data_IF_308112831855
#
_entry.id   IF_308112831855
#
_cell.length_a   1.000
_cell.length_b   1.000
_cell.length_c   1.000
_cell.angle_alpha   90.00
_cell.angle_beta   90.00
_cell.angle_gamma   90.00
#
_symmetry.space_group_name_H-M   'P 1'
#
loop_
_entity.id
_entity.type
_entity.pdbx_description
1 polymer ?
#
# COMPACT_ATOMS: atom_id res chain seq x y z
N UNK A 1 20.00 9.45 14.31
CA UNK A 1 18.60 10.21 14.84
C UNK A 1 18.06 9.07 14.32
N UNK A 2 17.42 8.34 15.52
CA UNK A 2 16.42 7.26 15.08
C UNK A 2 15.41 7.29 13.74
N UNK A 3 15.57 6.04 13.23
CA UNK A 3 14.60 5.76 11.99
C UNK A 3 12.91 6.42 11.80
N UNK A 4 12.66 7.02 10.86
CA UNK A 4 11.20 7.19 10.85
C UNK A 4 10.47 6.71 11.71
N UNK A 5 9.03 6.49 11.79
CA UNK A 5 8.08 5.55 11.81
C UNK A 5 7.18 6.12 10.95
N UNK A 6 6.56 4.51 10.14
CA UNK A 6 5.70 5.06 9.23
C UNK A 6 4.53 4.66 9.55
N UNK A 7 3.26 4.65 9.29
CA UNK A 7 2.02 4.29 9.65
C UNK A 7 1.50 4.21 7.79
N UNK A 8 1.62 2.91 7.55
CA UNK A 8 0.93 2.27 6.48
C UNK A 8 -0.44 2.11 6.51
N UNK A 9 -1.23 2.38 5.30
CA UNK A 9 -2.14 2.54 5.46
C UNK A 9 -2.62 1.59 3.84
N UNK A 10 -2.92 0.46 3.37
CA UNK A 10 -3.43 0.15 1.96
C UNK A 10 -4.55 0.93 1.85
N UNK A 11 -5.16 1.58 0.73
CA UNK A 11 -5.94 2.15 0.42
C UNK A 11 -7.08 1.07 0.64
N UNK A 12 -8.78 1.49 0.74
CA UNK A 12 -9.87 1.28 0.78
C UNK A 12 -10.19 -0.21 -0.50
N UNK A 13 -11.33 -0.98 -0.24
CA UNK A 13 -11.70 -1.78 -1.13
C UNK A 13 -12.15 -1.00 -2.38
N UNK A 14 -11.94 -1.62 -3.88
CA UNK A 14 -12.91 -1.23 -4.75
C UNK A 14 -13.78 -2.45 -5.51
N UNK A 15 -14.54 -2.18 -6.62
CA UNK A 15 -14.77 -3.14 -6.89
C UNK A 15 -14.36 -4.48 -7.69
N UNK A 16 -12.86 -3.75 -8.34
CA UNK A 16 -11.77 -5.10 -8.65
C UNK A 16 -11.50 -5.75 -7.63
N UNK A 17 -11.11 -4.87 -6.67
CA UNK A 17 -10.96 -6.55 -5.22
C UNK A 17 -11.80 -7.12 -4.69
N UNK A 18 -13.09 -6.60 -4.90
CA UNK A 18 -14.39 -7.32 -4.54
C UNK A 18 -14.61 -8.30 -5.75
N UNK A 19 -13.89 -8.32 -7.27
CA UNK A 19 -14.36 -9.42 -8.03
C UNK A 19 -12.63 -10.18 -7.88
N UNK A 20 -11.83 -9.71 -7.45
CA UNK A 20 -10.60 -10.35 -6.97
C UNK A 20 -9.25 -10.48 -8.45
N UNK A 21 -10.17 -9.03 -9.24
CA UNK A 21 -9.32 -8.64 -10.29
C UNK A 21 -8.17 -7.53 -9.64
N UNK A 22 -7.26 -7.67 -10.73
CA UNK A 22 -5.96 -7.06 -10.38
C UNK A 22 -5.74 -5.43 -10.89
N UNK A 23 -5.76 -4.68 -10.31
CA UNK A 23 -5.79 -3.08 -10.54
C UNK A 23 -4.42 -2.90 -11.36
N UNK A 24 -3.07 -2.59 -10.94
CA UNK A 24 -2.29 -2.27 -11.11
C UNK A 24 -1.74 -0.72 -10.95
N UNK A 25 -2.22 -0.25 -12.68
CA UNK A 25 -1.92 1.43 -12.89
C UNK A 25 -3.44 1.49 -12.86
N UNK A 26 -4.26 1.01 -13.34
CA UNK A 26 -6.01 1.39 -13.75
C UNK A 26 -6.22 2.08 -11.76
N UNK A 27 -7.36 3.27 -12.84
CA UNK A 27 -8.07 3.79 -11.80
C UNK A 27 -9.33 3.79 -11.25
N UNK A 28 -9.26 2.97 -10.43
CA UNK A 28 -10.68 2.33 -10.02
C UNK A 28 -10.98 2.73 -8.62
N UNK A 29 -12.02 3.65 -8.63
CA UNK A 29 -12.43 3.99 -7.23
C UNK A 29 -12.70 3.35 -6.07
N UNK A 30 -12.91 3.78 -5.10
CA UNK A 30 -13.30 3.05 -3.42
C UNK A 30 -15.01 2.94 -3.64
N UNK A 31 -15.18 1.60 -3.62
CA UNK A 31 -16.47 1.37 -3.42
C UNK A 31 -16.83 1.55 -1.60
N UNK A 32 -18.63 1.22 -1.55
CA UNK A 32 -19.47 1.75 -0.02
C UNK A 32 -18.40 1.05 0.87
N UNK A 33 -17.76 0.01 0.94
CA UNK A 33 -17.05 -0.46 2.15
C UNK A 33 -15.45 -0.06 1.82
N UNK A 34 -14.97 -0.14 0.87
CA UNK A 34 -13.51 0.86 0.82
C UNK A 34 -13.75 2.69 1.15
N UNK A 35 -14.70 3.24 1.40
CA UNK A 35 -14.66 4.35 2.03
C UNK A 35 -14.74 3.95 3.63
N UNK A 36 -15.96 3.51 3.95
CA UNK A 36 -15.85 2.70 5.37
C UNK A 36 -14.41 2.67 5.84
N UNK A 37 -13.88 1.46 5.29
CA UNK A 37 -12.05 0.97 5.71
C UNK A 37 -11.29 2.00 5.82
N UNK A 38 -11.94 3.16 5.04
CA UNK A 38 -10.55 4.73 5.35
C UNK A 38 -10.93 5.19 6.22
N UNK A 39 -12.40 5.57 6.78
CA UNK A 39 -12.65 6.33 7.94
C UNK A 39 -12.47 5.40 9.13
N UNK A 40 -12.29 4.03 9.03
CA UNK A 40 -12.14 3.14 10.00
C UNK A 40 -10.27 3.63 10.21
N UNK A 41 -9.68 3.26 9.19
CA UNK A 41 -8.01 3.94 9.74
C UNK A 41 -7.72 4.59 9.91
N UNK A 42 -8.57 5.73 9.49
CA UNK A 42 -8.40 6.83 10.48
C UNK A 42 -8.52 7.47 11.80
N UNK A 43 -9.72 6.71 12.34
CA UNK A 43 -10.00 6.49 13.87
C UNK A 43 -8.93 5.84 14.32
N UNK A 44 -8.36 4.61 13.97
CA UNK A 44 -7.28 3.79 14.38
C UNK A 44 -5.86 4.62 14.78
N UNK A 45 -5.63 5.48 13.77
CA UNK A 45 -4.28 6.72 13.18
C UNK A 45 -4.86 7.59 14.46
N UNK A 46 -5.95 8.10 14.95
CA UNK A 46 -6.22 8.71 15.71
C UNK A 46 -5.73 8.42 17.13
N UNK A 47 -6.15 7.09 17.54
CA UNK A 47 -6.60 6.59 18.62
C UNK A 47 -4.83 6.05 18.68
N UNK A 48 -3.84 6.04 17.98
CA UNK A 48 -2.90 5.89 18.12
C UNK A 48 -1.64 6.96 18.69
N UNK A 49 -2.22 7.83 17.62
CA UNK A 49 -1.78 9.34 18.21
C UNK A 49 -1.68 9.55 19.68
N UNK A 50 -2.92 9.64 19.74
CA UNK A 50 -3.37 9.71 21.15
C UNK A 50 -2.84 8.97 22.55
N UNK A 51 -2.57 7.56 22.35
CA UNK A 51 -1.89 6.79 22.81
C UNK A 51 -0.48 7.53 23.29
N UNK A 52 0.38 7.69 22.35
CA UNK A 52 1.90 8.53 22.13
C UNK A 52 1.80 9.55 22.58
N UNK A 53 0.80 10.16 22.64
CA UNK A 53 0.77 11.50 22.78
C UNK A 53 1.00 12.46 22.06
N UNK A 54 0.96 12.29 20.74
CA UNK A 54 1.20 13.10 19.50
C UNK A 54 0.40 13.34 18.65
N UNK A 55 0.60 14.91 18.49
CA UNK A 55 -0.30 15.36 17.56
C UNK A 55 -0.43 14.74 16.26
N UNK A 56 -1.17 14.59 15.56
CA UNK A 56 -1.90 14.39 14.23
C UNK A 56 -1.47 15.46 13.17
N UNK A 57 -1.13 16.38 13.31
CA UNK A 57 -0.67 17.50 12.26
C UNK A 57 1.13 18.03 12.87
N UNK A 58 1.52 17.24 13.31
CA UNK A 58 3.29 16.59 13.62
C UNK A 58 3.19 15.98 12.16
N UNK A 59 2.84 15.00 12.18
CA UNK A 59 2.75 14.32 11.30
C UNK A 59 3.09 14.60 10.27
N UNK A 60 4.18 14.21 8.71
CA UNK A 60 3.91 14.10 7.62
C UNK A 60 3.26 13.23 6.79
N UNK A 61 2.26 13.78 5.64
CA UNK A 61 1.25 12.58 5.22
C UNK A 61 1.68 12.43 3.28
N UNK A 62 1.15 11.47 2.76
CA UNK A 62 1.76 11.22 1.34
C UNK A 62 1.16 9.94 1.44
N UNK A 63 0.65 10.25 0.09
CA UNK A 63 -0.33 8.95 -0.64
C UNK A 63 0.44 8.90 -1.93
N UNK A 64 -0.21 7.71 -2.49
CA UNK A 64 -0.01 7.51 -4.51
C UNK A 64 -0.99 8.08 -4.69
N UNK A 65 -0.48 8.34 -5.98
CA UNK A 65 -0.86 9.30 -7.28
C UNK A 65 -2.28 8.80 -7.37
N UNK A 66 -2.70 7.37 -7.41
CA UNK A 66 -3.84 6.45 -7.88
C UNK A 66 -5.41 6.75 -6.69
N UNK A 67 -6.43 7.31 -7.71
CA UNK A 67 -7.30 7.52 -7.18
C UNK A 67 -7.81 7.10 -5.72
N UNK A 68 -7.94 6.07 -5.60
CA UNK A 68 -8.21 4.80 -4.59
C UNK A 68 -7.54 5.24 -3.69
N UNK A 69 -6.22 5.24 -3.58
CA UNK A 69 -5.15 5.90 -2.44
C UNK A 69 -5.45 7.72 -2.03
N UNK A 70 -5.50 8.26 -3.21
CA UNK A 70 -5.90 9.42 -2.90
C UNK A 70 -6.95 10.10 -1.68
N UNK A 71 -8.37 9.29 -2.42
CA UNK A 71 -9.73 9.20 -1.75
C UNK A 71 -9.49 8.61 -0.10
N UNK A 72 -8.57 7.89 -0.10
CA UNK A 72 -8.58 6.59 1.00
C UNK A 72 -7.66 7.90 2.00
N UNK A 73 -6.19 8.60 1.84
CA UNK A 73 -6.04 9.66 2.42
C UNK A 73 -6.87 10.52 2.59
N UNK A 74 -7.65 11.18 1.51
CA UNK A 74 -8.71 12.65 2.25
C UNK A 74 -9.97 11.92 3.30
N UNK A 75 -10.26 10.50 2.77
CA UNK A 75 -11.19 10.30 4.36
C UNK A 75 -10.18 10.15 5.71
N UNK A 76 -8.82 9.58 5.29
CA UNK A 76 -8.45 9.23 6.77
C UNK A 76 -8.11 10.62 7.72
N UNK A 77 -8.07 12.08 6.56
CA UNK A 77 -7.89 13.44 7.35
C UNK A 77 -9.08 14.08 7.50
N UNK A 78 -9.76 13.66 6.77
CA UNK A 78 -11.17 14.02 7.77
C UNK A 78 -11.56 13.69 8.36
N UNK A 79 -11.24 12.24 9.18
CA UNK A 79 -11.50 11.83 10.08
C UNK A 79 -10.54 12.49 11.60
N UNK A 80 -9.28 13.15 10.91
CA UNK A 80 -8.61 13.35 11.84
C UNK A 80 -8.85 15.21 12.08
N UNK A 81 -9.78 15.47 11.21
CA UNK A 81 -10.03 16.90 11.43
C UNK A 81 -8.74 17.58 10.60
N UNK A 82 -8.30 17.40 9.98
CA UNK A 82 -7.31 17.85 9.13
C UNK A 82 -7.61 18.48 7.53
N UNK A 83 -6.74 19.22 7.11
CA UNK A 83 -7.12 19.87 6.12
C UNK A 83 -7.09 18.86 4.89
N UNK A 84 -8.52 18.47 4.63
CA UNK A 84 -8.36 16.89 3.85
C UNK A 84 -7.16 16.77 2.39
N UNK A 85 -7.14 18.23 1.84
CA UNK A 85 -6.30 18.10 -0.10
C UNK A 85 -4.75 18.30 0.87
N UNK A 86 -4.31 18.27 2.13
CA UNK A 86 -2.72 18.88 2.38
C UNK A 86 -1.72 17.97 2.45
N UNK A 87 -1.86 16.58 1.75
CA UNK A 87 -0.65 15.67 1.77
C UNK A 87 -0.17 16.01 0.34
N UNK A 88 0.92 15.11 -0.06
CA UNK A 88 2.00 14.92 -0.44
C UNK A 88 1.32 13.85 -1.27
N UNK A 89 1.96 13.89 -2.68
CA UNK A 89 1.86 12.44 -3.26
C UNK A 89 3.26 12.66 -4.19
N UNK A 90 3.46 11.11 -3.97
CA UNK A 90 4.21 10.79 -4.94
C UNK A 90 4.70 9.23 -5.53
N UNK A 91 5.17 9.30 -6.40
CA UNK A 91 4.98 8.35 -7.69
C UNK A 91 5.76 7.06 -7.24
N UNK A 92 6.68 6.69 -5.98
CA UNK A 92 7.14 5.56 -5.78
C UNK A 92 6.07 4.68 -4.62
N UNK A 93 4.89 5.68 -4.95
CA UNK A 93 3.83 4.66 -4.32
C UNK A 93 2.94 4.20 -4.92
N UNK A 94 3.17 4.01 -6.40
CA UNK A 94 2.06 3.76 -7.37
C UNK A 94 2.16 2.22 -6.87
N UNK A 95 0.82 1.07 -7.00
CA UNK A 95 0.56 0.01 -7.24
C UNK A 95 1.85 -0.80 -7.91
N UNK A 96 2.30 -1.86 -8.04
CA UNK A 96 3.01 -2.85 -8.46
C UNK A 96 2.00 -2.72 -9.92
N UNK A 97 3.28 -2.38 -11.15
CA UNK A 97 2.03 -2.98 -12.54
C UNK A 97 2.03 -4.36 -13.26
N UNK A 98 0.68 -4.23 -13.37
CA UNK A 98 0.26 -6.01 -13.95
C UNK A 98 0.38 -6.10 -15.17
N UNK A 99 0.50 -4.62 -16.08
CA UNK A 99 0.78 -5.17 -17.61
C UNK A 99 -0.67 -5.34 -18.39
N UNK A 100 -0.50 -6.25 -19.24
CA UNK A 100 -1.31 -6.79 -19.74
C UNK A 100 -2.55 -7.65 -18.90
N UNK A 101 -2.00 -7.90 -17.88
CA UNK A 101 -2.76 -8.53 -16.64
C UNK A 101 -4.17 -7.80 -15.81
N UNK A 102 -3.91 -6.56 -15.80
CA UNK A 102 -5.22 -5.53 -15.40
C UNK A 102 -5.91 -5.82 -16.06
N UNK A 103 -6.73 -5.84 -14.96
CA UNK A 103 -8.14 -6.18 -15.14
C UNK A 103 -9.03 -7.54 -14.90
N UNK A 104 -7.47 -8.48 -14.86
CA UNK A 104 -7.50 -9.94 -14.89
C UNK A 104 -7.87 -10.37 -13.35
N UNK A 105 -8.71 -11.67 -13.89
CA UNK A 105 -8.47 -12.79 -12.29
C UNK A 105 -7.48 -13.88 -12.38
N UNK A 106 -7.02 -14.28 -11.51
CA UNK A 106 -5.83 -15.15 -11.82
C UNK A 106 -6.25 -16.44 -12.09
N UNK A 107 -7.67 -16.62 -12.63
CA UNK A 107 -7.80 -17.91 -13.54
C UNK A 107 -7.29 -17.45 -15.08
N UNK A 108 -7.42 -15.92 -15.62
CA UNK A 108 -7.81 -15.38 -16.23
C UNK A 108 -6.26 -14.73 -17.09
N UNK A 109 -5.51 -14.84 -16.31
CA UNK A 109 -3.99 -14.83 -16.37
C UNK A 109 -3.02 -15.92 -16.42
N UNK A 110 -3.81 -17.07 -16.18
CA UNK A 110 -3.38 -18.45 -16.33
C UNK A 110 -3.84 -18.81 -18.00
N UNK A 111 -4.78 -18.49 -18.07
CA UNK A 111 -5.37 -18.86 -19.51
C UNK A 111 -4.76 -18.69 -20.72
N UNK A 112 -4.67 -16.91 -20.22
CA UNK A 112 -3.85 -15.89 -20.98
C UNK A 112 -2.44 -16.61 -21.36
N UNK A 113 -1.58 -16.43 -20.41
CA UNK A 113 -0.18 -16.54 -20.48
C UNK A 113 0.49 -17.43 -19.48
N UNK A 114 0.50 -18.90 -19.79
CA UNK A 114 0.36 -19.92 -18.81
C UNK A 114 1.47 -20.30 -18.64
N UNK A 115 2.43 -20.02 -19.35
CA UNK A 115 4.13 -20.18 -19.08
C UNK A 115 4.19 -19.13 -18.20
N UNK A 116 4.50 -17.74 -18.69
CA UNK A 116 4.93 -16.82 -17.28
C UNK A 116 3.57 -17.03 -16.05
N UNK A 117 2.47 -17.13 -16.02
CA UNK A 117 1.89 -17.43 -15.00
C UNK A 117 2.41 -18.56 -13.90
N UNK A 118 2.76 -19.44 -14.94
CA UNK A 118 3.61 -20.90 -14.15
C UNK A 118 4.85 -20.27 -13.71
N UNK A 119 5.83 -19.93 -13.98
CA UNK A 119 6.62 -19.44 -13.93
C UNK A 119 7.25 -17.91 -12.90
N UNK A 120 6.05 -17.12 -12.57
CA UNK A 120 5.63 -16.02 -11.69
C UNK A 120 4.97 -16.97 -10.35
N UNK A 121 4.79 -18.22 -10.12
CA UNK A 121 4.17 -18.72 -8.92
C UNK A 121 5.03 -19.44 -8.55
N UNK A 122 6.54 -19.55 -8.82
CA UNK A 122 7.65 -20.16 -8.74
C UNK A 122 8.61 -18.87 -7.85
N UNK A 123 8.14 -17.54 -8.50
CA UNK A 123 9.14 -16.70 -8.16
C UNK A 123 8.45 -15.09 -8.22
N UNK A 124 7.60 -15.04 -7.63
CA UNK A 124 6.68 -13.58 -8.14
C UNK A 124 7.46 -12.67 -7.61
N UNK A 125 8.83 -12.83 -7.11
CA UNK A 125 9.76 -11.40 -6.77
C UNK A 125 10.19 -10.84 -8.26
N UNK A 126 10.86 -12.17 -8.82
CA UNK A 126 11.97 -11.55 -9.90
C UNK A 126 11.15 -11.51 -11.10
N UNK A 127 9.97 -12.72 -11.71
CA UNK A 127 9.51 -12.50 -13.03
C UNK A 127 7.93 -11.83 -12.73
N UNK A 128 8.03 -10.75 -13.67
CA UNK A 128 7.76 -9.65 -13.91
C UNK A 128 6.13 -10.41 -14.82
N UNK A 129 5.01 -9.78 -14.58
CA UNK A 129 3.72 -10.08 -15.70
C UNK A 129 3.81 -9.73 -17.17
N UNK A 130 3.10 -9.48 -18.01
CA UNK A 130 3.66 -9.31 -18.86
C UNK A 130 3.53 -7.52 -19.14
N UNK A 131 4.56 -7.43 -19.52
CA UNK A 131 4.57 -5.37 -19.70
C UNK A 131 4.06 -5.33 -18.26
N UNK A 132 4.51 -5.48 -17.50
CA UNK A 132 4.12 -5.46 -15.72
C UNK A 132 5.49 -5.01 -15.47
N UNK A 133 5.67 -4.34 -13.71
CA UNK A 133 6.55 -4.72 -12.75
C UNK A 133 7.04 -6.15 -12.34
N UNK A 134 8.01 -6.49 -11.20
CA UNK A 134 8.42 -7.39 -11.28
C UNK A 134 8.24 -7.01 -9.51
N UNK A 135 8.55 -7.25 -8.46
CA UNK A 135 8.62 -6.90 -6.52
C UNK A 135 10.01 -6.57 -6.69
N UNK A 136 10.81 -6.91 -7.38
CA UNK A 136 12.02 -6.29 -7.29
C UNK A 136 12.12 -5.16 -7.63
N UNK A 137 11.25 -4.50 -9.04
CA UNK A 137 11.42 -3.23 -9.16
C UNK A 137 10.80 -2.50 -8.25
N UNK A 138 9.27 -2.86 -7.63
CA UNK A 138 8.91 -1.92 -6.43
C UNK A 138 9.50 -1.89 -5.33
N UNK A 139 10.27 -3.06 -4.91
CA UNK A 139 11.27 -3.05 -4.06
C UNK A 139 12.41 -1.99 -4.05
N UNK A 140 13.00 -1.57 -5.43
CA UNK A 140 13.77 -0.89 -5.61
C UNK A 140 13.62 0.87 -5.41
N UNK A 141 12.24 0.85 -6.21
CA UNK A 141 11.68 2.51 -5.53
C UNK A 141 11.35 2.80 -4.56
N UNK A 142 10.50 1.52 -3.33
CA UNK A 142 9.88 1.69 -2.56
C UNK A 142 11.67 1.87 -1.42
N UNK A 143 12.47 1.40 -1.53
CA UNK A 143 13.96 1.64 -0.94
C UNK A 143 14.06 3.17 -1.47
N UNK A 144 14.40 3.44 -2.31
CA UNK A 144 14.50 5.55 -2.92
C UNK A 144 13.73 6.26 -1.69
N UNK A 145 12.26 5.68 -1.96
CA UNK A 145 11.28 6.55 -1.18
C UNK A 145 11.43 6.78 0.28
N UNK A 146 12.03 5.37 1.36
CA UNK A 146 12.09 5.02 2.64
C UNK A 146 13.45 5.97 2.58
N UNK A 147 14.57 5.91 2.43
CA UNK A 147 15.47 6.34 2.35
C UNK A 147 15.55 8.14 2.21
N UNK A 148 14.95 8.97 2.14
CA UNK A 148 14.37 9.82 2.08
C UNK A 148 13.55 10.67 2.88
N UNK A 149 13.07 9.02 3.81
CA UNK A 149 12.41 10.14 4.93
C UNK A 149 13.34 10.41 6.08
N UNK A 150 12.46 11.73 6.77
CA UNK A 150 13.55 12.44 7.70
C UNK A 150 12.47 13.00 9.02
N UNK A 151 10.95 12.22 9.08
CA UNK A 151 9.98 12.73 9.92
C UNK A 151 9.01 11.48 9.50
N UNK A 152 8.27 11.51 11.10
CA UNK A 152 7.28 10.15 11.12
C UNK A 152 6.02 10.54 10.02
N UNK A 153 5.81 9.43 9.27
CA UNK A 153 4.87 9.58 8.15
C UNK A 153 3.67 8.95 7.95
N UNK A 154 2.53 9.38 7.46
CA UNK A 154 1.16 8.40 6.97
C UNK A 154 1.15 8.36 5.60
N UNK A 155 1.52 6.70 5.02
CA UNK A 155 1.42 6.41 3.68
C UNK A 155 0.25 5.77 3.32
N UNK A 156 -0.48 6.20 2.25
CA UNK A 156 -1.49 5.96 2.08
C UNK A 156 -0.98 4.87 0.35
N UNK A 157 -1.32 4.17 0.33
CA UNK A 157 -0.62 2.94 -0.79
C UNK A 157 -1.59 1.50 -1.09
N UNK A 158 -0.70 0.56 -1.71
CA UNK A 158 -0.96 -0.36 -2.09
C UNK A 158 -0.78 -1.77 -1.48
N UNK A 159 -1.15 -2.95 -1.68
CA UNK A 159 -0.88 -4.06 -1.55
C UNK A 159 0.77 -4.60 -2.05
N UNK A 160 1.06 -4.20 -2.90
CA UNK A 160 2.35 -4.41 -3.53
C UNK A 160 3.25 -3.78 -2.89
N UNK A 161 3.03 -2.36 -2.67
CA UNK A 161 4.27 -1.58 -2.11
C UNK A 161 4.41 -1.80 -0.86
N UNK A 162 3.44 -2.33 -0.06
CA UNK A 162 3.43 -2.99 1.49
C UNK A 162 4.31 -3.92 1.19
N UNK A 163 4.11 -5.02 0.86
CA UNK A 163 5.12 -5.72 0.46
C UNK A 163 6.46 -5.56 0.15
N UNK A 164 6.57 -4.82 -0.67
CA UNK A 164 7.96 -4.69 -1.14
C UNK A 164 8.51 -3.75 0.26
N UNK A 165 8.11 -2.95 0.73
CA UNK A 165 8.04 -1.85 2.26
C UNK A 165 8.57 -3.11 2.74
N UNK A 166 8.08 -3.65 3.20
CA UNK A 166 8.42 -5.03 4.38
C UNK A 166 9.53 -5.76 4.52
N UNK A 167 10.11 -5.73 3.33
CA UNK A 167 11.57 -6.20 2.81
C UNK A 167 12.14 -5.11 2.49
N UNK A 168 11.86 -4.68 1.93
CA UNK A 168 13.26 -2.89 2.50
C UNK A 168 13.59 -2.97 4.01
N UNK A 169 11.98 -3.21 5.12
CA UNK A 169 12.27 -3.14 6.14
C UNK A 169 13.36 -3.86 6.89
N UNK A 170 13.24 -5.01 6.35
CA UNK A 170 13.96 -6.53 6.38
C UNK A 170 12.85 -6.99 7.79
N UNK A 171 11.76 -6.48 7.78
CA UNK A 171 10.33 -7.50 8.32
C UNK A 171 10.02 -8.70 7.93
N UNK A 172 10.08 -9.12 6.88
CA UNK A 172 9.92 -9.85 5.97
C UNK A 172 10.57 -10.62 5.03
N UNK A 173 10.82 -11.95 4.39
CA UNK A 173 11.64 -11.71 3.07
C UNK A 173 10.99 -11.58 2.29
N UNK A 174 11.35 -11.71 0.82
CA UNK A 174 11.26 -11.95 -0.15
C UNK A 174 10.15 -12.79 -0.49
N UNK A 175 10.76 -14.43 -0.53
CA UNK A 175 9.34 -15.42 -0.31
C UNK A 175 8.07 -15.34 0.49
N UNK A 176 8.33 -14.62 1.87
CA UNK A 176 7.56 -14.62 2.69
C UNK A 176 6.39 -13.65 2.51
N UNK A 177 6.82 -12.12 1.86
CA UNK A 177 5.92 -11.13 1.50
C UNK A 177 4.92 -10.93 0.57
N UNK A 178 5.59 -11.92 -0.58
CA UNK A 178 5.18 -11.95 -2.07
C UNK A 178 3.42 -12.66 -1.95
N UNK A 179 3.05 -13.80 -0.85
CA UNK A 179 2.07 -14.03 -0.68
C UNK A 179 0.91 -13.36 0.83
N UNK A 180 2.06 -12.59 1.04
CA UNK A 180 1.10 -11.94 2.49
C UNK A 180 -0.10 -11.03 2.42
N UNK A 181 -0.92 -11.62 3.09
CA UNK A 181 -1.99 -10.39 3.03
C UNK A 181 -2.15 -9.44 3.65
N UNK A 182 -2.75 -8.21 3.34
CA UNK A 182 -2.45 -7.06 3.31
C UNK A 182 -4.08 -6.19 3.68
N UNK A 183 -4.43 -6.19 4.60
CA UNK A 183 -5.73 -5.87 5.19
C UNK A 183 -5.75 -4.29 4.55
N UNK A 184 -7.27 -3.85 4.08
CA UNK A 184 -7.63 -2.79 3.97
C UNK A 184 -8.68 -2.07 5.54
N UNK A 185 -8.48 -0.98 5.60
CA UNK A 185 -8.66 -0.76 6.92
C UNK A 185 -8.03 -0.89 8.13
N UNK A 186 -6.86 -1.40 7.91
CA UNK A 186 -5.58 -1.48 9.01
C UNK A 186 -4.79 -0.50 8.85
N UNK A 187 -4.38 -0.21 9.68
CA UNK A 187 -2.91 0.90 10.12
C UNK A 187 -1.54 -0.42 10.33
N UNK A 188 -0.86 -0.46 9.92
CA UNK A 188 0.28 -0.88 9.49
C UNK A 188 1.72 -0.02 10.14
N UNK A 189 2.28 -0.02 11.57
CA UNK A 189 2.90 0.85 12.06
C UNK A 189 4.58 0.11 11.85
N UNK A 190 5.23 0.57 11.42
CA UNK A 190 7.04 0.35 11.06
C UNK A 190 7.75 1.41 11.90
N UNK A 191 8.54 0.70 13.16
CA UNK A 191 8.96 1.16 14.08
C UNK A 191 10.58 0.52 14.04
N UNK A 192 10.80 1.23 15.27
CA UNK A 192 12.65 0.26 15.74
C UNK A 192 12.05 -0.95 16.43
N UNK A 193 10.85 -1.16 16.83
CA UNK A 193 10.32 -2.20 17.13
C UNK A 193 9.93 -3.07 16.51
N UNK A 194 9.97 -2.77 15.18
CA UNK A 194 9.85 -3.91 13.95
C UNK A 194 7.91 -3.50 13.27
N UNK A 195 7.15 -4.31 13.18
CA UNK A 195 6.16 -4.23 12.35
C UNK A 195 4.90 -4.49 13.27
N UNK A 196 3.78 -3.42 13.55
CA UNK A 196 2.51 -4.03 14.19
C UNK A 196 1.59 -3.29 13.63
N UNK A 197 0.42 -4.47 13.22
CA UNK A 197 -0.82 -4.32 12.35
C UNK A 197 -1.84 -3.81 13.70
N UNK A 198 -2.60 -2.75 13.73
CA UNK A 198 -4.05 -2.38 14.11
C UNK A 198 -5.27 -2.97 13.11
N UNK A 199 -6.41 -3.03 13.80
CA UNK A 199 -7.83 -3.36 12.62
C UNK A 199 -8.65 -3.53 13.74
#
# INVERSE_FOLDING_TARGET
>A
MPAPTIYYIRHGETAWNAEGRFQGSQDIPLNELGRRQAADAGGILADLCAHDGRSESALTFVASPLERARSTMELVRDVLKLPVGDYAVDDRLREIGYGRWEGSTLAQMQASDPEIFAARLRDKWSVSPPDGESYASVQARMSDWYNQLTTDTVAVAHGGTARALMVVLGVETSDSAADLAIEQGAVYVFSEGGLRKYS
#
